data_IF_587390749669
#
_entry.id   IF_587390749669
#
_cell.length_a   1.000
_cell.length_b   1.000
_cell.length_c   1.000
_cell.angle_alpha   90.00
_cell.angle_beta   90.00
_cell.angle_gamma   90.00
#
_symmetry.space_group_name_H-M   'P 1'
#
loop_
_entity.id
_entity.type
_entity.pdbx_description
1 polymer ?
#
# COMPACT_ATOMS: atom_id res chain seq x y z
N UNK A 1 -13.99 -0.03 -25.85
CA UNK A 1 -12.79 -0.63 -25.30
C UNK A 1 -12.09 0.98 -24.72
N UNK A 2 -12.04 0.87 -23.58
CA UNK A 2 -11.14 1.77 -22.79
C UNK A 2 -9.88 2.10 -23.11
N UNK A 3 -9.93 3.19 -24.53
CA UNK A 3 -8.65 3.74 -24.66
C UNK A 3 -7.74 4.64 -23.93
N UNK A 4 -7.89 4.64 -22.34
CA UNK A 4 -6.80 5.26 -21.41
C UNK A 4 -6.37 4.07 -21.42
N UNK A 5 -6.18 2.98 -20.92
CA UNK A 5 -5.07 1.91 -20.62
C UNK A 5 -4.49 1.69 -21.24
N UNK A 6 -4.72 1.54 -22.56
CA UNK A 6 -3.69 1.70 -23.69
C UNK A 6 -2.55 2.95 -23.72
N UNK A 7 -2.95 4.18 -23.13
CA UNK A 7 -1.75 5.17 -23.46
C UNK A 7 -1.38 5.04 -22.25
N UNK A 8 -1.61 4.69 -20.90
CA UNK A 8 -1.22 4.12 -19.37
C UNK A 8 -0.27 3.74 -19.88
N UNK A 9 -0.11 2.20 -20.34
CA UNK A 9 0.54 1.10 -20.61
C UNK A 9 1.90 1.31 -22.06
N UNK A 10 1.60 2.80 -22.70
CA UNK A 10 2.60 3.38 -23.19
C UNK A 10 3.62 3.82 -22.61
N UNK A 11 3.61 4.69 -21.84
CA UNK A 11 4.18 5.06 -20.14
C UNK A 11 5.50 4.21 -19.95
N UNK A 12 6.73 4.76 -19.59
CA UNK A 12 7.65 4.40 -19.06
C UNK A 12 7.08 3.51 -17.78
N UNK A 13 8.19 2.44 -17.21
CA UNK A 13 7.62 2.47 -15.54
C UNK A 13 7.82 3.42 -14.80
N UNK A 14 8.64 4.24 -14.50
CA UNK A 14 8.57 5.21 -13.55
C UNK A 14 7.65 6.36 -13.80
N UNK A 15 7.37 6.89 -15.10
CA UNK A 15 5.98 7.50 -15.34
C UNK A 15 4.70 6.59 -14.81
N UNK A 16 4.22 5.39 -14.97
CA UNK A 16 3.42 4.78 -14.59
C UNK A 16 3.39 4.49 -12.78
N UNK A 17 4.54 4.33 -11.98
CA UNK A 17 4.90 4.72 -10.67
C UNK A 17 4.44 5.78 -10.46
N UNK A 18 4.77 7.04 -10.94
CA UNK A 18 3.78 7.91 -10.47
C UNK A 18 2.77 8.57 -10.81
N UNK A 19 1.85 8.26 -11.77
CA UNK A 19 0.53 7.90 -12.01
C UNK A 19 -0.20 7.47 -11.07
N UNK A 20 0.35 5.68 -10.66
CA UNK A 20 -0.60 4.92 -9.95
C UNK A 20 -0.06 6.05 -8.72
N UNK A 21 0.33 6.35 -8.40
CA UNK A 21 0.79 7.38 -6.80
C UNK A 21 0.13 8.28 -6.52
N UNK A 22 -0.05 9.51 -8.14
CA UNK A 22 -1.28 10.29 -8.38
C UNK A 22 -2.12 10.06 -8.01
N UNK A 23 -2.63 9.02 -8.86
CA UNK A 23 -3.91 8.41 -8.82
C UNK A 23 -4.60 7.69 -7.30
N UNK A 24 -3.39 7.79 -6.57
CA UNK A 24 -3.93 6.82 -5.26
C UNK A 24 -3.59 8.12 -4.18
N UNK A 25 -3.19 9.63 -4.29
CA UNK A 25 -2.96 9.91 -3.69
C UNK A 25 -4.59 11.04 -4.13
N UNK A 26 -5.18 10.63 -5.34
CA UNK A 26 -6.31 11.68 -5.59
C UNK A 26 -7.31 10.91 -4.51
N UNK A 27 -7.71 9.60 -4.67
CA UNK A 27 -8.50 8.84 -3.83
C UNK A 27 -8.36 9.26 -2.04
N UNK A 28 -7.05 9.10 -1.95
CA UNK A 28 -7.04 9.28 -0.61
C UNK A 28 -7.48 10.58 0.15
N UNK A 29 -7.58 12.17 -0.99
CA UNK A 29 -7.39 13.09 -0.83
C UNK A 29 -9.54 13.27 -0.64
N UNK A 30 -9.87 12.17 -1.63
CA UNK A 30 -11.45 12.40 -1.73
C UNK A 30 -11.57 11.90 -0.54
N UNK A 31 -11.32 10.75 0.11
CA UNK A 31 -11.50 10.03 1.27
C UNK A 31 -12.16 10.74 2.75
N UNK A 32 -12.72 11.96 2.55
CA UNK A 32 -13.42 12.65 3.71
C UNK A 32 -15.25 11.54 3.67
N UNK A 33 -15.43 10.68 3.12
CA UNK A 33 -16.47 9.68 3.20
C UNK A 33 -15.91 8.39 3.91
N UNK A 34 -15.00 8.31 4.36
CA UNK A 34 -14.52 6.88 4.74
C UNK A 34 -13.96 7.02 6.11
N UNK A 35 -14.67 6.37 7.54
CA UNK A 35 -14.56 6.42 8.52
C UNK A 35 -14.39 5.13 9.52
N UNK A 36 -12.46 4.87 9.51
CA UNK A 36 -13.08 3.55 10.32
C UNK A 36 -13.80 3.72 11.96
N UNK A 37 -14.42 2.99 12.06
CA UNK A 37 -15.07 2.07 12.92
C UNK A 37 -14.14 2.23 14.03
N UNK A 38 -15.18 2.27 15.52
CA UNK A 38 -13.88 2.12 17.07
C UNK A 38 -13.38 1.08 16.92
N UNK A 39 -13.54 -0.75 16.43
CA UNK A 39 -13.19 -1.86 16.18
C UNK A 39 -11.71 -1.34 15.46
N UNK A 40 -12.56 -0.99 14.22
CA UNK A 40 -11.14 -0.69 13.27
C UNK A 40 -9.48 -0.15 13.78
N UNK A 41 -10.17 1.11 14.34
CA UNK A 41 -9.11 2.23 15.11
C UNK A 41 -8.72 1.22 16.12
N UNK A 42 -9.05 0.84 17.41
CA UNK A 42 -8.69 0.29 18.23
C UNK A 42 -7.29 -1.00 17.90
N UNK A 43 -7.77 -1.97 16.85
CA UNK A 43 -6.58 -2.58 16.27
C UNK A 43 -5.93 -1.86 15.62
N UNK A 44 -5.91 -0.75 14.52
CA UNK A 44 -4.45 -0.26 14.31
C UNK A 44 -3.62 0.62 15.38
N UNK A 45 -4.73 0.59 16.66
CA UNK A 45 -3.93 1.58 17.96
C UNK A 45 -3.00 0.66 18.09
N UNK A 46 -3.36 -0.86 18.66
CA UNK A 46 -3.05 -2.04 19.34
C UNK A 46 -1.40 -2.89 18.37
N UNK A 47 -2.03 -2.59 16.79
CA UNK A 47 -0.62 -2.94 16.03
C UNK A 47 0.17 -2.25 16.09
N UNK A 48 0.02 -0.78 16.54
CA UNK A 48 1.18 0.46 16.34
C UNK A 48 1.62 0.52 17.33
N UNK A 49 1.37 0.13 18.93
CA UNK A 49 1.88 0.15 20.19
C UNK A 49 2.71 -1.97 20.07
N UNK A 50 2.63 -2.25 19.48
CA UNK A 50 3.10 -3.99 19.48
C UNK A 50 4.09 -3.52 18.71
N UNK A 51 4.48 -2.80 17.33
CA UNK A 51 5.24 -2.29 16.90
C UNK A 51 6.36 -1.13 17.30
N UNK A 52 6.05 -0.28 18.22
CA UNK A 52 6.30 0.70 19.23
C UNK A 52 7.18 0.21 20.10
N UNK A 53 6.91 -1.53 20.46
CA UNK A 53 7.43 -2.06 21.62
C UNK A 53 8.62 -2.92 21.01
N UNK A 54 8.18 -3.70 19.73
CA UNK A 54 8.91 -4.35 19.02
C UNK A 54 9.32 -4.10 17.66
N UNK A 55 10.41 -3.18 17.51
CA UNK A 55 10.37 -2.17 16.53
C UNK A 55 11.80 -3.33 15.45
N UNK A 56 12.06 -4.29 16.01
CA UNK A 56 12.66 -5.40 15.09
C UNK A 56 12.09 -6.46 14.86
N UNK A 57 10.35 -6.93 15.36
CA UNK A 57 9.55 -7.62 14.81
C UNK A 57 9.51 -7.54 13.30
N UNK A 58 10.07 -6.40 12.53
CA UNK A 58 9.71 -6.45 11.40
C UNK A 58 10.61 -7.48 10.20
N UNK A 59 9.96 -7.89 9.24
CA UNK A 59 10.66 -8.56 8.05
C UNK A 59 11.16 -7.35 7.08
N UNK A 60 12.59 -7.23 6.47
CA UNK A 60 13.26 -6.54 5.69
C UNK A 60 12.31 -7.09 4.05
N UNK A 61 12.61 -6.31 3.13
CA UNK A 61 12.18 -6.58 1.93
C UNK A 61 12.78 -7.63 1.09
N UNK A 62 14.04 -7.63 1.74
CA UNK A 62 14.69 -9.26 1.62
C UNK A 62 14.37 -10.37 1.75
N UNK A 63 13.86 -10.21 3.19
CA UNK A 63 13.69 -11.52 3.67
C UNK A 63 12.14 -11.61 3.99
N UNK A 64 11.14 -11.09 3.10
CA UNK A 64 9.42 -11.07 2.34
C UNK A 64 10.05 -12.18 1.31
N UNK A 65 11.13 -11.30 0.21
CA UNK A 65 11.05 -11.87 -0.94
C UNK A 65 11.59 -13.34 -1.12
N UNK A 66 12.73 -13.35 0.11
CA UNK A 66 12.84 -15.06 0.60
C UNK A 66 12.08 -16.02 0.96
N UNK A 67 11.17 -15.95 1.79
CA UNK A 67 10.38 -16.63 2.23
C UNK A 67 9.12 -16.69 1.25
N UNK A 68 8.47 -15.84 0.31
CA UNK A 68 7.85 -16.01 -0.73
C UNK A 68 8.08 -16.60 -2.12
N UNK A 69 9.45 -16.54 -2.05
CA UNK A 69 10.23 -17.93 -3.34
C UNK A 69 10.99 -19.07 -2.50
N UNK A 70 10.62 -19.09 -1.14
CA UNK A 70 10.70 -20.64 -0.81
C UNK A 70 9.03 -21.38 -0.62
N UNK A 71 8.63 -20.68 -0.95
CA UNK A 71 7.33 -21.71 -1.07
C UNK A 71 6.55 -21.81 -2.02
N UNK A 72 7.94 -22.36 -3.08
CA UNK A 72 7.64 -22.87 -4.57
C UNK A 72 7.57 -24.54 -4.58
#
# INVERSE_FOLDING_TARGET
MNNNLQHILKLTIPERIILVEEIWNSIASDSNKFQLSKEQKKILDQEMEDYIKNPEDVLTWEQVKQITRTKK
#
